data_IF_983362402943
#
_entry.id   IF_983362402943
#
_cell.length_a   1.000
_cell.length_b   1.000
_cell.length_c   1.000
_cell.angle_alpha   90.00
_cell.angle_beta   90.00
_cell.angle_gamma   90.00
#
_symmetry.space_group_name_H-M   'P 1'
#
loop_
_entity.id
_entity.type
_entity.pdbx_description
1 polymer ?
#
# COMPACT_ATOMS: atom_id res chain seq x y z
N UNK A 1 -11.76 39.03 43.31
CA UNK A 1 -11.50 38.91 41.94
C UNK A 1 -10.26 38.58 41.00
N UNK A 2 -9.27 38.67 41.42
CA UNK A 2 -7.83 38.67 40.58
C UNK A 2 -7.61 36.93 40.40
N UNK A 3 -7.42 36.06 41.62
CA UNK A 3 -7.67 34.82 41.37
C UNK A 3 -8.54 33.90 40.32
N UNK A 4 -9.33 34.78 40.58
CA UNK A 4 -10.69 33.77 39.11
C UNK A 4 -10.08 34.71 37.97
N UNK A 5 -9.41 35.55 37.52
CA UNK A 5 -9.28 35.97 35.92
C UNK A 5 -7.52 35.02 36.02
N UNK A 6 -7.12 35.01 36.71
CA UNK A 6 -6.10 34.38 37.15
C UNK A 6 -5.92 32.60 36.34
N UNK A 7 -6.78 32.29 36.67
CA UNK A 7 -6.91 31.05 36.94
C UNK A 7 -8.30 30.85 35.11
N UNK A 8 -8.88 31.43 35.06
CA UNK A 8 -9.04 31.68 33.80
C UNK A 8 -8.38 31.74 32.64
N UNK A 9 -7.23 32.86 32.45
CA UNK A 9 -6.05 32.63 31.95
C UNK A 9 -5.00 31.68 31.62
N UNK A 10 -4.98 30.89 32.88
CA UNK A 10 -4.15 29.45 33.50
C UNK A 10 -4.50 28.27 32.27
N UNK A 11 -6.23 28.55 32.31
CA UNK A 11 -6.96 27.14 31.74
C UNK A 11 -7.07 27.55 30.30
N UNK A 12 -7.12 28.68 29.70
CA UNK A 12 -7.26 29.43 28.14
C UNK A 12 -5.21 29.01 27.95
N UNK A 13 -4.75 29.66 28.06
CA UNK A 13 -3.32 29.67 28.23
C UNK A 13 -2.67 27.76 28.16
N UNK A 14 -3.56 26.66 28.54
CA UNK A 14 -3.37 25.13 28.62
C UNK A 14 -3.76 24.95 27.55
N UNK A 15 -5.15 25.31 27.25
CA UNK A 15 -5.85 24.82 26.21
C UNK A 15 -5.51 25.06 24.82
N UNK A 16 -4.99 26.20 24.80
CA UNK A 16 -4.01 26.81 23.52
C UNK A 16 -3.03 25.79 23.29
N UNK A 17 -1.87 25.92 24.46
CA UNK A 17 -1.01 24.97 24.15
C UNK A 17 -1.34 23.25 23.76
N UNK A 18 -2.35 22.44 24.46
CA UNK A 18 -3.12 21.30 24.04
C UNK A 18 -3.16 21.39 22.74
N UNK A 19 -3.96 22.31 22.22
CA UNK A 19 -4.21 22.78 20.73
C UNK A 19 -3.44 22.87 19.60
N UNK A 20 -2.31 23.87 20.17
CA UNK A 20 -1.26 24.05 19.31
C UNK A 20 -0.24 22.33 18.97
N UNK A 21 -0.15 21.75 20.30
CA UNK A 21 0.49 20.64 20.34
C UNK A 21 -0.57 19.37 19.29
N UNK A 22 -1.68 19.46 19.59
CA UNK A 22 -2.71 18.63 19.22
C UNK A 22 -2.46 18.62 17.26
N UNK A 23 -2.75 20.12 16.97
CA UNK A 23 -2.43 20.51 15.69
C UNK A 23 -0.74 19.95 15.28
N UNK A 24 0.26 19.94 15.86
CA UNK A 24 1.02 20.30 15.33
C UNK A 24 1.82 18.06 14.97
N UNK A 25 1.11 17.44 15.89
CA UNK A 25 1.17 16.28 16.18
C UNK A 25 0.07 16.14 14.85
N UNK A 26 -0.41 16.26 14.65
CA UNK A 26 -1.87 15.67 13.73
C UNK A 26 -1.50 16.13 11.96
N UNK A 27 -0.37 17.01 11.94
CA UNK A 27 -0.58 17.75 10.77
C UNK A 27 1.19 16.42 9.87
N UNK A 28 -0.04 16.60 8.50
CA UNK A 28 0.60 15.19 7.58
C UNK A 28 0.27 13.84 8.33
N UNK A 29 -0.93 13.62 9.08
CA UNK A 29 -1.00 12.23 9.32
C UNK A 29 -2.16 11.81 8.51
N UNK A 30 -2.84 12.44 7.43
CA UNK A 30 -4.15 12.20 6.28
C UNK A 30 -3.25 12.54 5.22
N UNK A 31 -2.72 11.30 4.23
CA UNK A 31 -2.65 11.35 2.93
C UNK A 31 -2.95 11.98 1.74
N UNK A 32 -4.78 12.44 1.78
CA UNK A 32 -5.20 13.08 0.78
C UNK A 32 -5.39 12.12 -0.57
N UNK A 33 -5.03 11.55 -0.39
CA UNK A 33 -5.04 10.12 -1.55
C UNK A 33 -6.40 9.56 -1.64
N UNK A 34 -6.71 9.35 -2.70
CA UNK A 34 -8.08 8.77 -3.10
C UNK A 34 -7.77 7.49 -2.80
N UNK A 35 -8.87 6.23 -2.69
CA UNK A 35 -8.96 5.30 -2.27
C UNK A 35 -10.10 4.56 -2.76
N UNK A 36 -9.80 3.53 -3.62
CA UNK A 36 -11.07 2.57 -4.44
C UNK A 36 -11.09 1.04 -3.45
N UNK A 37 -12.29 0.59 -3.31
CA UNK A 37 -12.60 -0.55 -2.92
C UNK A 37 -12.66 -1.47 -3.78
N UNK A 38 -12.75 -2.99 -3.71
CA UNK A 38 -13.32 -3.81 -4.73
C UNK A 38 -13.25 -5.16 -4.00
N UNK A 39 -14.51 -5.47 -4.97
CA UNK A 39 -14.84 -6.96 -4.30
C UNK A 39 -14.27 -8.38 -4.58
N UNK A 40 -14.47 -8.78 -3.74
CA UNK A 40 -13.97 -10.80 -4.02
C UNK A 40 -15.50 -11.09 -5.26
N UNK A 41 -15.03 -11.69 -6.39
CA UNK A 41 -16.15 -12.10 -7.12
C UNK A 41 -16.20 -13.61 -7.78
N UNK A 42 -16.48 -14.18 -8.23
CA UNK A 42 -16.60 -15.18 -9.45
C UNK A 42 -16.04 -14.40 -10.97
N UNK A 43 -14.62 -15.00 -11.30
CA UNK A 43 -14.15 -14.36 -12.48
C UNK A 43 -13.77 -15.73 -13.16
N UNK A 44 -12.90 -15.22 -14.56
CA UNK A 44 -12.10 -16.25 -15.29
C UNK A 44 -11.15 -15.38 -16.31
N UNK A 45 -10.28 -16.01 -17.08
CA UNK A 45 -9.29 -15.31 -17.75
C UNK A 45 -7.98 -16.22 -18.02
N UNK A 46 -7.15 -15.80 -18.57
CA UNK A 46 -6.12 -15.49 -18.89
C UNK A 46 -4.69 -15.77 -17.77
N UNK A 47 -4.36 -16.39 -17.55
CA UNK A 47 -3.02 -16.72 -16.59
C UNK A 47 -1.71 -16.57 -17.93
N UNK A 48 -0.75 -15.03 -17.73
CA UNK A 48 -0.02 -14.66 -18.67
C UNK A 48 1.27 -15.40 -17.68
N UNK A 49 2.49 -15.44 -18.42
CA UNK A 49 3.89 -15.95 -18.34
C UNK A 49 4.35 -14.07 -17.38
N UNK A 50 5.05 -14.80 -16.72
CA UNK A 50 6.08 -13.27 -16.32
C UNK A 50 6.33 -12.14 -17.32
N UNK A 51 6.19 -11.10 -17.03
CA UNK A 51 6.67 -9.47 -18.04
C UNK A 51 7.52 -9.03 -17.53
N UNK A 52 8.29 -8.47 -18.46
CA UNK A 52 9.77 -7.90 -18.29
C UNK A 52 9.45 -6.10 -18.28
N UNK A 53 10.21 -5.61 -17.35
CA UNK A 53 10.06 -3.90 -17.16
C UNK A 53 11.15 -3.92 -17.01
N UNK A 54 12.02 -2.91 -17.47
CA UNK A 54 13.56 -2.26 -17.51
C UNK A 54 13.21 -0.86 -16.94
N UNK A 55 12.38 0.06 -17.43
CA UNK A 55 12.16 1.44 -16.75
C UNK A 55 11.63 1.56 -15.19
N UNK A 56 11.52 2.76 -15.12
CA UNK A 56 11.10 3.22 -14.28
C UNK A 56 9.70 3.64 -14.11
N UNK A 57 8.93 3.30 -12.87
CA UNK A 57 7.77 3.50 -12.44
C UNK A 57 7.41 4.58 -11.84
N UNK A 58 6.74 5.80 -12.32
CA UNK A 58 6.86 6.84 -10.81
C UNK A 58 5.34 6.78 -10.43
N UNK A 59 4.71 6.93 -9.66
CA UNK A 59 3.32 7.05 -9.16
C UNK A 59 3.09 8.54 -8.49
N UNK A 60 2.21 9.26 -8.80
CA UNK A 60 1.74 10.57 -8.48
C UNK A 60 -0.06 9.99 -8.20
N UNK A 61 -0.52 10.89 -7.34
CA UNK A 61 0.76 11.32 -5.68
C UNK A 61 1.85 10.38 -5.32
N UNK A 62 2.69 11.04 -5.05
CA UNK A 62 3.70 9.57 -4.01
C UNK A 62 2.95 9.49 -3.17
N UNK A 63 2.90 7.95 -2.18
CA UNK A 63 2.48 7.46 -1.07
C UNK A 63 4.09 7.61 -0.20
N UNK A 64 4.01 7.95 0.50
CA UNK A 64 5.54 8.14 1.86
C UNK A 64 5.77 7.01 2.12
N UNK A 65 4.93 5.68 1.93
CA UNK A 65 5.90 4.09 2.56
C UNK A 65 7.25 4.00 2.41
N UNK A 66 7.62 3.02 3.23
CA UNK A 66 8.87 2.90 3.80
C UNK A 66 9.52 1.61 2.88
N UNK A 67 9.67 2.49 1.67
CA UNK A 67 10.46 1.57 0.10
C UNK A 67 11.66 1.09 0.14
N UNK A 68 12.03 0.81 1.53
CA UNK A 68 13.51 -0.22 1.64
C UNK A 68 13.63 0.26 3.32
N UNK A 69 14.39 -1.22 3.61
CA UNK A 69 15.05 -1.30 5.11
C UNK A 69 16.22 -0.49 4.78
N UNK A 70 16.58 0.66 6.15
CA UNK A 70 18.15 1.40 6.11
C UNK A 70 19.19 0.03 5.85
N UNK A 71 19.72 0.70 4.93
CA UNK A 71 20.82 -0.24 4.33
C UNK A 71 20.60 -1.39 2.93
N UNK A 72 18.86 -1.12 2.72
CA UNK A 72 18.76 -1.45 0.96
C UNK A 72 18.15 -0.57 0.60
N UNK A 73 18.14 -0.03 -0.43
CA UNK A 73 16.83 0.79 -1.36
C UNK A 73 16.20 -0.35 -1.56
N UNK A 74 15.27 -0.15 -1.20
CA UNK A 74 13.82 -1.32 -1.33
C UNK A 74 13.77 -0.96 -3.11
N UNK A 75 14.09 -1.97 -3.77
CA UNK A 75 14.27 -2.48 -5.08
C UNK A 75 13.19 -1.28 -5.98
N UNK A 76 13.46 -1.52 -7.38
CA UNK A 76 12.45 -1.02 -8.58
C UNK A 76 10.97 -1.57 -8.20
N UNK A 77 10.32 -0.86 -8.97
CA UNK A 77 8.76 -2.01 -9.27
C UNK A 77 9.48 -2.72 -10.27
N UNK A 78 9.01 -3.85 -10.09
CA UNK A 78 9.00 -5.45 -10.55
C UNK A 78 8.09 -5.95 -11.58
N UNK A 79 8.33 -6.08 -12.57
CA UNK A 79 7.26 -6.25 -13.41
C UNK A 79 6.73 -8.28 -13.11
N UNK A 80 5.11 -8.41 -12.42
CA UNK A 80 4.99 -9.67 -12.54
C UNK A 80 3.93 -10.54 -12.83
N UNK A 81 3.10 -9.74 -13.82
CA UNK A 81 2.42 -9.91 -14.82
C UNK A 81 2.14 -9.22 -15.58
N UNK A 82 1.89 -9.13 -16.95
CA UNK A 82 1.20 -8.23 -18.18
C UNK A 82 0.20 -9.01 -19.08
N UNK A 83 -0.84 -8.12 -19.63
CA UNK A 83 -1.57 -8.88 -20.22
C UNK A 83 -3.22 -7.77 -20.56
N UNK A 84 -3.71 -8.62 -21.61
CA UNK A 84 -5.21 -7.66 -22.14
C UNK A 84 -6.16 -7.65 -21.37
N UNK A 85 -6.89 -6.78 -21.12
CA UNK A 85 -8.36 -6.67 -20.81
C UNK A 85 -9.12 -6.59 -21.99
N UNK A 86 -9.74 -6.83 -23.16
CA UNK A 86 -10.00 -6.23 -23.84
C UNK A 86 -9.22 -5.31 -25.11
N UNK A 87 -9.78 -4.40 -25.40
CA UNK A 87 -8.57 -3.86 -26.18
C UNK A 87 -7.00 -3.15 -25.03
N UNK A 88 -7.27 -3.32 -23.85
CA UNK A 88 -6.37 -2.37 -22.97
C UNK A 88 -5.08 -3.50 -22.20
N UNK A 89 -4.15 -3.07 -22.27
CA UNK A 89 -2.92 -3.55 -21.47
C UNK A 89 -2.92 -3.04 -19.95
N UNK A 90 -2.96 -4.15 -19.16
CA UNK A 90 -2.37 -4.05 -18.08
C UNK A 90 -1.20 -4.93 -17.53
N UNK A 91 -0.78 -3.87 -16.66
CA UNK A 91 0.48 -4.91 -15.74
C UNK A 91 0.35 -4.62 -14.29
N UNK A 92 0.42 -5.27 -13.42
CA UNK A 92 0.82 -5.77 -12.44
C UNK A 92 2.62 -5.95 -11.87
N UNK A 93 2.91 -4.48 -11.32
CA UNK A 93 3.98 -4.78 -10.43
C UNK A 93 3.96 -4.68 -9.01
N UNK A 94 5.10 -5.41 -8.75
CA UNK A 94 4.98 -5.25 -7.13
C UNK A 94 6.64 -4.80 -6.97
N UNK A 95 6.79 -4.18 -5.24
CA UNK A 95 8.06 -3.56 -4.44
C UNK A 95 7.71 -3.63 -3.14
N UNK A 96 9.18 -4.19 -2.61
CA UNK A 96 9.07 -4.27 -1.54
C UNK A 96 8.56 -2.56 -0.19
N UNK A 97 8.08 -3.29 0.87
CA UNK A 97 7.65 -2.10 1.52
C UNK A 97 7.71 -2.59 3.00
N UNK A 98 8.68 -2.20 4.09
CA UNK A 98 9.24 -2.18 5.14
C UNK A 98 7.54 -1.87 5.89
N UNK A 99 7.77 -2.70 7.34
CA UNK A 99 6.23 -2.58 8.14
C UNK A 99 7.41 -2.03 9.77
N UNK A 100 6.66 -1.17 9.97
CA UNK A 100 6.64 -1.00 11.16
C UNK A 100 6.09 -1.90 12.36
N UNK A 101 6.42 -2.38 13.46
CA UNK A 101 5.64 -3.12 14.08
C UNK A 101 4.53 -2.98 14.85
N UNK A 102 4.35 -1.24 15.11
CA UNK A 102 3.27 -0.40 15.40
C UNK A 102 2.36 -0.04 14.52
N UNK A 103 1.08 -1.36 14.71
CA UNK A 103 0.00 -1.73 14.23
C UNK A 103 0.57 -1.83 12.70
N UNK A 104 1.72 -2.76 12.34
CA UNK A 104 1.99 -3.10 10.67
C UNK A 104 1.73 -1.62 10.00
N UNK A 105 2.55 -0.74 10.69
CA UNK A 105 2.49 0.61 9.88
C UNK A 105 3.53 0.45 8.43
N UNK A 106 2.95 1.03 7.25
CA UNK A 106 4.13 1.09 5.96
C UNK A 106 4.57 2.31 6.06
N UNK A 107 4.89 2.77 7.07
CA UNK A 107 5.50 4.42 6.89
C UNK A 107 6.87 4.45 7.60
N UNK A 108 7.19 5.81 7.96
CA UNK A 108 8.66 6.25 8.48
C UNK A 108 8.44 5.75 10.27
N UNK A 109 9.10 5.12 10.79
CA UNK A 109 9.09 4.97 12.33
C UNK A 109 8.59 6.59 13.12
N UNK A 110 8.91 7.58 12.07
CA UNK A 110 9.12 8.91 13.02
C UNK A 110 7.49 9.71 12.65
N UNK A 111 6.98 9.40 11.51
CA UNK A 111 5.64 9.68 11.15
C UNK A 111 4.57 8.56 11.52
N UNK A 112 4.86 7.15 11.70
CA UNK A 112 3.82 6.40 12.74
C UNK A 112 3.81 6.77 13.90
N UNK A 113 4.66 7.10 14.36
CA UNK A 113 5.15 7.32 16.27
C UNK A 113 4.23 8.82 16.37
N UNK A 114 4.65 9.55 15.42
CA UNK A 114 4.23 11.34 15.42
C UNK A 114 2.19 10.98 15.28
N UNK A 115 2.01 10.47 14.24
CA UNK A 115 0.81 10.21 14.36
C UNK A 115 -0.53 9.19 15.03
N UNK A 116 0.17 8.13 15.51
CA UNK A 116 -0.12 7.35 16.51
C UNK A 116 -0.48 8.17 18.01
N UNK A 117 0.59 9.25 18.47
CA UNK A 117 0.33 9.95 19.40
C UNK A 117 -0.36 11.25 18.98
N UNK A 118 -0.77 12.07 17.96
CA UNK A 118 -1.80 12.15 17.62
C UNK A 118 -3.44 11.93 17.91
N UNK A 119 -3.55 10.43 17.89
CA UNK A 119 -4.35 9.99 17.98
C UNK A 119 -4.68 9.29 18.96
N UNK A 120 -3.89 8.92 20.05
CA UNK A 120 -3.62 8.48 21.56
C UNK A 120 -3.31 8.79 22.57
N UNK A 121 -3.03 10.34 22.34
CA UNK A 121 -2.60 11.74 23.34
C UNK A 121 -1.46 10.52 23.94
N UNK A 122 -0.72 10.60 23.35
CA UNK A 122 0.70 9.90 24.06
C UNK A 122 1.63 11.05 23.86
N UNK A 123 2.71 10.89 24.85
CA UNK A 123 4.13 11.45 24.58
C UNK A 123 4.94 10.83 23.94
N UNK A 124 5.06 9.53 24.18
CA UNK A 124 5.75 8.78 23.71
C UNK A 124 5.85 6.88 23.72
N UNK A 125 6.27 6.72 22.52
CA UNK A 125 5.96 5.31 22.00
C UNK A 125 7.10 4.44 22.01
N UNK A 126 7.23 3.14 22.97
CA UNK A 126 7.88 2.25 22.55
C UNK A 126 7.98 1.79 21.39
N UNK A 127 8.83 1.57 20.16
CA UNK A 127 8.41 0.93 19.11
C UNK A 127 9.36 -0.44 19.44
N UNK A 128 8.85 -1.51 18.80
CA UNK A 128 9.92 -2.53 19.12
C UNK A 128 10.53 -2.33 17.71
N UNK A 129 12.02 -2.62 17.79
CA UNK A 129 13.08 -2.35 17.24
C UNK A 129 12.61 -4.05 16.29
N UNK A 130 11.60 -4.49 16.11
CA UNK A 130 11.59 -5.47 14.93
C UNK A 130 10.76 -5.26 14.09
N UNK A 131 10.90 -5.67 12.66
CA UNK A 131 10.58 -4.72 10.94
C UNK A 131 9.80 -6.00 10.29
N UNK A 132 8.63 -5.80 9.68
CA UNK A 132 8.01 -6.90 8.82
C UNK A 132 8.27 -6.35 7.58
N UNK A 133 7.97 -6.80 6.69
CA UNK A 133 7.70 -6.90 5.39
C UNK A 133 6.21 -7.43 4.72
N UNK A 134 6.25 -6.07 3.53
CA UNK A 134 5.21 -6.06 2.51
C UNK A 134 5.59 -6.14 1.37
N UNK A 135 4.66 -6.45 0.50
CA UNK A 135 4.70 -6.13 -0.73
C UNK A 135 3.69 -5.29 -1.42
N UNK A 136 3.68 -4.18 -1.85
CA UNK A 136 3.30 -2.99 -2.33
C UNK A 136 2.99 -3.74 -3.85
N UNK A 137 1.61 -4.37 -4.53
CA UNK A 137 0.89 -4.39 -5.54
C UNK A 137 0.26 -3.36 -6.30
N UNK A 138 0.86 -2.73 -7.62
CA UNK A 138 0.35 -1.64 -8.39
C UNK A 138 0.20 -2.71 -9.41
N UNK A 139 -1.17 -2.20 -9.80
CA UNK A 139 -2.29 -2.67 -11.19
C UNK A 139 -2.42 -1.30 -11.56
N UNK A 140 -1.93 -1.36 -12.80
CA UNK A 140 -1.65 0.02 -13.90
C UNK A 140 -2.51 -0.62 -15.11
N UNK A 141 -3.39 0.15 -15.56
CA UNK A 141 -3.88 0.77 -16.99
C UNK A 141 -3.13 1.10 -18.31
N UNK A 142 -2.30 0.78 -18.65
CA UNK A 142 -0.77 1.07 -19.28
C UNK A 142 -1.50 2.24 -20.53
N UNK A 143 -2.50 1.89 -20.61
CA UNK A 143 -3.38 3.25 -21.96
C UNK A 143 -3.42 4.42 -21.49
N UNK A 144 -4.21 4.08 -20.12
CA UNK A 144 -4.76 5.29 -19.44
C UNK A 144 -4.01 6.00 -18.48
N UNK A 145 -2.69 5.49 -17.97
CA UNK A 145 -2.07 5.41 -16.72
C UNK A 145 -2.80 5.90 -15.37
N UNK A 146 -3.69 4.66 -14.95
CA UNK A 146 -4.43 4.84 -14.01
C UNK A 146 -3.78 3.51 -13.16
N UNK A 147 -3.32 3.78 -12.14
CA UNK A 147 -2.81 2.26 -11.13
C UNK A 147 -3.33 2.64 -9.74
N UNK A 148 -3.74 1.56 -9.64
CA UNK A 148 -4.23 0.83 -8.08
C UNK A 148 -3.11 -0.15 -7.23
N UNK A 149 -2.49 1.23 -6.24
CA UNK A 149 -1.38 0.68 -5.27
C UNK A 149 -1.91 -0.08 -3.83
N UNK A 150 -2.09 -1.03 -3.72
CA UNK A 150 -2.60 -1.90 -2.33
C UNK A 150 -1.21 -2.54 -1.90
N UNK A 151 -1.38 -2.72 -0.32
CA UNK A 151 -0.23 -3.04 0.27
C UNK A 151 -0.93 -4.62 0.81
N UNK A 152 0.13 -5.80 0.85
CA UNK A 152 -0.16 -7.21 1.28
C UNK A 152 0.96 -7.48 2.10
N UNK A 153 0.22 -7.39 3.26
CA UNK A 153 1.87 -8.37 4.26
C UNK A 153 2.21 -9.62 3.57
N UNK A 154 3.91 -9.95 3.46
CA UNK A 154 4.16 -11.28 3.03
C UNK A 154 3.15 -12.13 3.57
N UNK A 155 3.15 -13.12 2.22
CA UNK A 155 2.42 -14.66 2.63
C UNK A 155 3.15 -14.89 3.81
N UNK A 156 2.63 -15.62 5.02
CA UNK A 156 3.31 -16.11 5.92
C UNK A 156 2.92 -17.54 5.47
N UNK A 157 3.41 -18.24 5.02
CA UNK A 157 3.49 -19.54 5.03
C UNK A 157 4.38 -20.20 5.90
N UNK A 158 4.05 -20.90 6.84
CA UNK A 158 4.76 -21.84 7.82
C UNK A 158 4.63 -22.83 7.03
N UNK A 159 6.21 -22.92 6.03
CA UNK A 159 6.25 -24.38 5.76
C UNK A 159 6.48 -25.81 6.81
N UNK A 160 5.86 -26.51 6.41
CA UNK A 160 5.74 -27.58 7.61
C UNK A 160 7.03 -27.99 8.29
N UNK A 161 8.41 -27.63 8.16
CA UNK A 161 9.82 -27.19 8.68
C UNK A 161 10.05 -26.21 9.65
N UNK A 162 9.11 -25.17 9.96
CA UNK A 162 9.43 -23.68 10.38
C UNK A 162 10.03 -22.87 9.93
N UNK A 163 10.18 -23.03 8.74
CA UNK A 163 11.08 -21.50 7.65
C UNK A 163 10.24 -20.93 7.23
N UNK A 164 10.46 -19.69 7.89
CA UNK A 164 9.24 -18.66 7.08
C UNK A 164 9.66 -18.19 5.37
N UNK A 165 8.79 -18.38 4.64
CA UNK A 165 8.78 -18.31 3.13
C UNK A 165 8.47 -16.59 3.41
N UNK A 166 9.02 -15.93 2.75
CA UNK A 166 7.71 -14.75 1.99
C UNK A 166 7.80 -14.94 0.88
N UNK A 167 5.86 -14.84 0.87
CA UNK A 167 5.61 -15.22 -0.64
C UNK A 167 5.46 -14.25 -1.36
N UNK A 168 6.33 -13.76 -2.34
CA UNK A 168 5.84 -12.18 -3.02
C UNK A 168 4.68 -12.96 -4.13
N UNK A 169 4.29 -11.59 -4.88
CA UNK A 169 3.19 -12.00 -6.07
C UNK A 169 3.76 -12.56 -6.63
N UNK A 170 3.53 -13.50 -7.26
CA UNK A 170 3.85 -14.20 -8.72
C UNK A 170 2.61 -14.24 -9.57
N UNK A 171 2.78 -14.66 -10.92
CA UNK A 171 2.29 -13.99 -12.33
C UNK A 171 0.93 -15.33 -12.17
N UNK A 172 0.85 -16.35 -11.30
CA UNK A 172 -0.02 -16.84 -11.49
C UNK A 172 -1.03 -16.48 -10.55
N UNK A 173 -0.75 -15.76 -9.86
CA UNK A 173 -1.83 -14.97 -8.82
C UNK A 173 -2.48 -13.81 -9.74
N UNK A 174 -2.41 -13.97 -10.98
CA UNK A 174 -2.99 -12.61 -11.58
C UNK A 174 -3.47 -13.07 -12.87
N UNK A 175 -4.90 -12.79 -13.32
CA UNK A 175 -5.67 -13.21 -14.28
C UNK A 175 -6.78 -12.31 -15.03
N UNK A 176 -5.88 -12.48 -16.01
CA UNK A 176 -6.54 -11.11 -17.60
C UNK A 176 -8.07 -11.82 -17.78
N UNK A 177 -8.62 -11.45 -17.63
CA UNK A 177 -10.34 -11.47 -18.41
C UNK A 177 -11.03 -10.28 -18.97
N UNK A 178 -11.87 -10.53 -19.42
CA UNK A 178 -12.16 -9.87 -20.23
C UNK A 178 -12.87 -8.54 -19.95
N UNK A 179 -13.07 -8.55 -19.06
CA UNK A 179 -13.85 -7.12 -18.05
C UNK A 179 -13.00 -6.63 -16.75
N UNK A 180 -12.00 -7.11 -16.78
CA UNK A 180 -11.09 -7.01 -15.41
C UNK A 180 -9.88 -7.65 -15.24
N UNK A 181 -8.88 -6.85 -14.44
CA UNK A 181 -7.76 -7.83 -13.98
C UNK A 181 -8.01 -8.40 -12.80
N UNK A 182 -7.62 -9.40 -12.24
CA UNK A 182 -8.29 -10.61 -11.39
C UNK A 182 -7.22 -10.87 -10.60
N UNK A 183 -7.18 -10.86 -9.57
CA UNK A 183 -6.19 -10.85 -8.23
C UNK A 183 -6.53 -12.01 -7.46
N UNK A 184 -5.76 -13.39 -7.29
CA UNK A 184 -5.74 -14.42 -6.37
C UNK A 184 -4.78 -14.01 -4.93
N UNK A 185 -5.46 -12.33 -4.39
CA UNK A 185 -5.16 -12.20 -3.10
C UNK A 185 -5.90 -11.91 -2.11
N UNK A 186 -5.72 -12.52 -1.22
CA UNK A 186 -6.21 -11.87 0.29
C UNK A 186 -6.08 -10.89 0.96
N UNK A 187 -6.53 -10.07 1.66
CA UNK A 187 -5.82 -9.21 2.83
C UNK A 187 -4.70 -8.55 2.23
N UNK A 188 -5.24 -7.21 0.96
CA UNK A 188 -4.50 -6.21 -0.02
C UNK A 188 -5.26 -4.93 1.21
N UNK A 189 -4.32 -4.13 1.13
CA UNK A 189 -4.92 -3.21 2.18
C UNK A 189 -4.42 -1.75 1.80
N UNK A 190 -5.15 -1.05 2.85
CA UNK A 190 -4.37 0.34 2.46
C UNK A 190 -4.45 1.20 3.58
N UNK A 191 -4.37 2.49 4.24
CA UNK A 191 -4.77 3.12 5.02
C UNK A 191 -5.20 4.66 3.89
N UNK A 192 -6.20 5.73 5.57
CA UNK A 192 -6.38 6.75 4.77
C UNK A 192 -5.14 7.74 5.47
N UNK A 193 -5.23 6.99 7.10
CA UNK A 193 -4.27 8.28 7.81
C UNK A 193 -3.27 7.00 8.37
N UNK A 194 -1.94 7.57 8.65
CA UNK A 194 -0.71 7.16 9.42
C UNK A 194 -1.10 6.88 10.82
N UNK A 195 -0.85 5.49 10.81
CA UNK A 195 -1.20 4.90 12.61
C UNK A 195 -3.01 5.25 12.36
N UNK A 196 -3.44 5.26 10.96
CA UNK A 196 -5.42 4.45 11.09
C UNK A 196 -5.15 3.32 10.64
N UNK A 197 -6.35 3.10 10.37
CA UNK A 197 -7.25 1.67 10.71
C UNK A 197 -6.66 1.18 9.06
N UNK A 198 -6.68 -0.32 8.89
CA UNK A 198 -6.23 -1.00 7.70
C UNK A 198 -7.56 -0.84 7.04
N UNK A 199 -8.02 -0.87 5.56
CA UNK A 199 -8.83 -0.84 4.70
C UNK A 199 -8.79 -1.84 3.96
N UNK A 200 -9.26 -3.17 4.52
CA UNK A 200 -9.52 -4.37 3.30
C UNK A 200 -9.71 -4.35 2.06
N UNK A 201 -8.98 -4.97 1.09
CA UNK A 201 -9.78 -4.88 -0.31
C UNK A 201 -9.63 -3.66 -1.15
N UNK A 202 -9.00 -2.42 -0.75
CA UNK A 202 -9.23 -1.23 -1.44
C UNK A 202 -7.29 -0.87 -1.49
N UNK A 203 -7.15 0.02 -2.64
CA UNK A 203 -6.32 0.33 -3.28
C UNK A 203 -5.99 1.98 -3.26
N UNK A 204 -5.15 2.42 -3.11
CA UNK A 204 -4.45 4.23 -3.15
C UNK A 204 -4.71 4.23 -4.96
N UNK A 205 -5.69 5.05 -5.45
CA UNK A 205 -6.11 5.45 -7.07
C UNK A 205 -4.92 6.32 -7.05
N UNK A 206 -3.76 5.81 -8.13
CA UNK A 206 -2.72 6.97 -8.44
C UNK A 206 -2.82 6.94 -10.10
N UNK A 207 -2.03 8.28 -10.40
CA UNK A 207 -1.70 8.10 -11.63
C UNK A 207 -0.11 7.68 -11.96
N UNK A 208 0.06 6.46 -13.17
CA UNK A 208 1.69 6.30 -12.89
C UNK A 208 2.12 6.57 -14.46
N UNK A 209 3.55 6.88 -14.74
CA UNK A 209 3.98 7.24 -15.51
C UNK A 209 4.96 5.95 -15.48
N UNK A 210 5.40 5.56 -16.74
CA UNK A 210 6.10 3.85 -17.14
C UNK A 210 6.33 4.63 -19.03
N UNK A 211 7.64 4.02 -19.19
CA UNK A 211 7.72 3.57 -21.10
C UNK A 211 7.30 2.58 -20.95
N UNK A 212 5.62 2.81 -21.81
CA UNK A 212 5.26 1.03 -22.65
C UNK A 212 6.22 0.77 -23.68
N UNK A 213 7.37 1.53 -24.35
CA UNK A 213 8.53 0.90 -25.52
C UNK A 213 9.18 -0.33 -24.76
N UNK A 214 9.62 -0.21 -23.19
CA UNK A 214 10.24 -0.98 -22.57
C UNK A 214 9.48 -2.46 -21.77
N UNK A 215 8.49 -2.14 -22.01
CA UNK A 215 7.58 -2.87 -21.08
C UNK A 215 7.18 -4.36 -22.18
N UNK A 216 8.02 -5.20 -22.03
CA UNK A 216 7.59 -6.61 -22.44
C UNK A 216 6.59 -7.54 -21.59
N UNK A 217 5.61 -7.78 -22.71
CA UNK A 217 4.45 -8.33 -21.69
C UNK A 217 4.22 -10.49 -22.24
N UNK A 218 4.46 -10.88 -21.05
CA UNK A 218 4.45 -12.52 -21.18
C UNK A 218 3.84 -13.07 -22.59
N UNK A 219 3.67 -14.50 -22.35
CA UNK A 219 2.86 -15.01 -23.53
C UNK A 219 1.75 -15.43 -22.55
N UNK A 220 0.27 -15.72 -23.10
CA UNK A 220 -0.73 -16.65 -22.94
C UNK A 220 -0.44 -17.89 -22.19
N UNK A 221 -0.55 -18.25 -20.78
CA UNK A 221 -0.29 -19.88 -20.71
C UNK A 221 -1.84 -20.69 -20.39
N UNK A 222 -2.63 -20.54 -20.02
CA UNK A 222 -3.39 -20.96 -19.92
C UNK A 222 -4.91 -20.19 -19.30
N UNK A 223 -6.16 -21.33 -19.46
CA UNK A 223 -7.23 -20.52 -18.42
C UNK A 223 -7.81 -20.59 -17.14
N UNK A 224 -8.34 -20.15 -16.27
CA UNK A 224 -8.48 -20.06 -15.58
C UNK A 224 -9.57 -19.81 -14.40
N UNK A 225 -10.53 -20.21 -13.49
CA UNK A 225 -11.53 -19.70 -12.98
C UNK A 225 -11.58 -19.76 -11.85
N UNK A 226 -12.46 -18.71 -10.64
CA UNK A 226 -12.33 -19.07 -9.36
C UNK A 226 -12.94 -17.42 -8.62
N UNK A 227 -12.54 -17.36 -7.51
CA UNK A 227 -12.82 -16.28 -6.88
C UNK A 227 -11.96 -15.62 -6.80
N UNK A 228 -11.40 -13.95 -7.13
CA UNK A 228 -11.13 -13.06 -6.97
C UNK A 228 -10.99 -11.99 -7.04
N UNK A 229 -9.93 -10.86 -6.65
CA UNK A 229 -10.58 -9.69 -5.95
C UNK A 229 -10.00 -8.58 -7.69
N UNK A 230 -11.56 -8.42 -8.21
CA UNK A 230 -11.77 -8.07 -9.40
C UNK A 230 -11.05 -6.21 -10.12
N UNK A 231 -10.14 -6.21 -10.00
CA UNK A 231 -10.01 -4.71 -10.41
C UNK A 231 -9.56 -4.29 -11.72
N UNK A 232 -10.74 -3.46 -11.69
CA UNK A 232 -10.87 -2.86 -13.28
C UNK A 232 -12.23 -3.41 -13.97
#
# INVERSE_FOLDING_TARGET
MRIKKLVVTAVVVILFLLLAFYLYLSWGCTLGVDVKCFDTTPGGGVVWSPCSYDGDVEIEPEIPLNWGWPGREGGKFTCVAGGRVGNKTYVVFTREVGLIMLNDSPFSERDTVRCYCARHFCITVAVPAAIGLASAVLVVDVDSGVGYLGIKRGLHEVVENGTELFTFLHYSHVVFGNDGVYLALRDVWVVKEIAGDHISNCFYVVKVRLDRERLRLGRPLYNTTGSFLKIS
#
